data_IF_920452948875
#
_entry.id   IF_920452948875
#
_cell.length_a   1.000
_cell.length_b   1.000
_cell.length_c   1.000
_cell.angle_alpha   90.00
_cell.angle_beta   90.00
_cell.angle_gamma   90.00
#
_symmetry.space_group_name_H-M   'P 1'
#
loop_
_entity.id
_entity.type
_entity.pdbx_description
1 polymer ?
#
# COMPACT_ATOMS: atom_id res chain seq x y z
N UNK A 1 8.26 -20.99 15.00
CA UNK A 1 7.16 -19.59 14.48
C UNK A 1 7.91 -18.58 14.04
N UNK A 2 7.28 -18.32 12.75
CA UNK A 2 8.23 -16.99 12.14
C UNK A 2 6.91 -15.56 12.32
N UNK A 3 7.28 -15.18 13.31
CA UNK A 3 6.85 -13.76 13.39
C UNK A 3 7.00 -12.51 13.18
N UNK A 4 7.49 -12.45 11.47
CA UNK A 4 7.27 -11.45 11.00
C UNK A 4 5.77 -11.45 9.93
N UNK A 5 5.01 -10.57 10.49
CA UNK A 5 4.32 -10.42 9.63
C UNK A 5 3.96 -8.66 9.40
N UNK A 6 3.24 -8.57 8.79
CA UNK A 6 2.85 -7.24 8.02
C UNK A 6 1.29 -7.24 8.19
N UNK A 7 0.20 -6.36 9.01
CA UNK A 7 -0.95 -6.44 9.04
C UNK A 7 -1.67 -4.77 8.59
N UNK A 8 -2.82 -4.69 8.23
CA UNK A 8 -3.35 -3.25 7.77
C UNK A 8 -4.45 -3.72 7.76
N UNK A 9 -5.64 -2.42 7.97
CA UNK A 9 -7.12 -2.46 8.18
C UNK A 9 -7.53 -2.34 6.43
N UNK A 10 -8.87 -2.64 6.49
CA UNK A 10 -9.84 -2.56 5.38
C UNK A 10 -10.05 -1.17 5.50
N UNK A 11 -10.12 -0.38 4.41
CA UNK A 11 -10.31 1.16 4.50
C UNK A 11 -12.02 1.19 4.12
N UNK A 12 -12.82 2.21 4.32
CA UNK A 12 -13.86 2.29 4.25
C UNK A 12 -13.68 3.72 3.32
N UNK A 13 -14.34 4.07 2.32
CA UNK A 13 -14.03 5.49 1.67
C UNK A 13 -15.45 5.60 0.92
N UNK A 14 -15.24 7.45 0.80
CA UNK A 14 -16.44 7.68 0.02
C UNK A 14 -16.68 6.98 -1.30
N UNK A 15 -15.39 7.36 -1.69
CA UNK A 15 -15.81 7.22 -3.75
C UNK A 15 -14.81 6.20 -3.66
N UNK A 16 -14.14 5.36 -2.88
CA UNK A 16 -12.96 4.13 -3.34
C UNK A 16 -12.79 3.33 -2.42
N UNK A 17 -11.55 2.86 -1.74
CA UNK A 17 -11.33 2.09 -1.01
C UNK A 17 -11.55 0.77 -1.44
N UNK A 18 -11.70 -0.21 -0.22
CA UNK A 18 -11.94 -1.74 -0.13
C UNK A 18 -13.57 -1.86 -0.27
N UNK A 19 -14.08 -0.76 0.90
CA UNK A 19 -15.36 -0.77 0.80
C UNK A 19 -15.69 0.86 0.52
N UNK A 20 -16.84 0.81 -0.44
CA UNK A 20 -17.03 2.34 -0.17
C UNK A 20 -18.68 2.42 -0.13
N UNK A 21 -18.46 3.63 0.58
CA UNK A 21 -19.76 3.42 1.69
C UNK A 21 -19.31 4.97 2.44
N UNK A 22 -20.11 6.11 1.55
CA UNK A 22 -20.25 7.53 1.94
C UNK A 22 -21.06 8.20 3.17
N UNK A 23 -20.32 8.10 3.94
CA UNK A 23 -20.77 8.85 5.38
C UNK A 23 -19.37 10.20 5.18
N UNK A 24 -19.37 11.01 4.32
CA UNK A 24 -18.58 11.97 4.43
C UNK A 24 -17.60 12.14 3.63
N UNK A 25 -16.77 13.39 2.78
CA UNK A 25 -15.04 13.04 3.03
C UNK A 25 -14.87 14.39 3.68
N UNK A 26 -14.90 14.65 4.74
CA UNK A 26 -14.53 15.68 5.65
C UNK A 26 -15.26 15.57 7.39
N UNK A 27 -14.36 16.00 8.20
CA UNK A 27 -14.53 15.55 9.42
C UNK A 27 -15.85 16.77 9.91
N UNK A 28 -16.06 17.35 8.97
CA UNK A 28 -17.60 18.86 9.06
C UNK A 28 -18.48 17.91 8.24
N UNK A 29 -18.25 16.89 7.59
CA UNK A 29 -19.61 16.55 7.09
C UNK A 29 -19.76 15.35 6.96
N UNK A 30 -18.81 14.93 8.23
CA UNK A 30 -19.10 13.00 8.67
C UNK A 30 -20.24 12.53 9.27
N UNK A 31 -20.68 11.77 8.89
CA UNK A 31 -22.02 10.89 9.73
C UNK A 31 -21.66 9.73 10.33
N UNK A 32 -21.36 9.89 11.10
CA UNK A 32 -20.86 8.75 12.43
C UNK A 32 -21.98 7.88 12.36
N UNK A 33 -23.15 8.69 12.55
CA UNK A 33 -24.37 7.61 12.86
C UNK A 33 -24.98 6.61 11.42
N UNK A 34 -24.57 7.29 10.47
CA UNK A 34 -25.03 6.59 9.41
C UNK A 34 -23.47 4.86 9.13
N UNK A 35 -22.43 5.67 9.77
CA UNK A 35 -21.09 4.59 9.70
C UNK A 35 -21.49 3.39 10.42
N UNK A 36 -21.58 3.68 11.71
CA UNK A 36 -22.18 3.26 12.54
C UNK A 36 -22.88 2.18 12.73
N UNK A 37 -24.10 2.27 12.17
CA UNK A 37 -25.41 1.67 11.44
C UNK A 37 -25.12 0.76 10.38
N UNK A 38 -23.45 1.23 9.52
CA UNK A 38 -24.01 0.41 7.81
C UNK A 38 -22.56 -0.42 8.12
N UNK A 39 -21.78 -0.06 8.43
CA UNK A 39 -20.44 -0.45 8.33
C UNK A 39 -20.49 -2.41 8.34
N UNK A 40 -21.43 -2.99 9.49
CA UNK A 40 -21.10 -4.55 9.58
C UNK A 40 -21.86 -4.98 8.32
N UNK A 41 -22.79 -4.47 7.36
CA UNK A 41 -23.43 -4.78 6.63
C UNK A 41 -22.48 -4.82 5.39
N UNK A 42 -21.23 -4.35 5.20
CA UNK A 42 -20.45 -4.26 3.85
C UNK A 42 -19.14 -5.24 4.63
N UNK A 43 -19.31 -6.67 3.77
CA UNK A 43 -18.79 -7.67 3.60
C UNK A 43 -17.32 -7.28 2.95
N UNK A 44 -16.22 -7.49 3.25
CA UNK A 44 -15.01 -7.79 2.19
C UNK A 44 -14.18 -8.80 3.03
N UNK A 45 -13.25 -9.67 2.11
CA UNK A 45 -12.59 -10.82 2.92
C UNK A 45 -10.83 -9.95 3.27
N UNK A 46 -10.35 -11.12 3.73
CA UNK A 46 -9.08 -10.95 4.29
C UNK A 46 -8.02 -10.44 2.86
N UNK A 47 -7.47 -9.63 2.82
CA UNK A 47 -6.98 -9.95 1.43
C UNK A 47 -5.58 -9.95 1.39
N UNK A 48 -4.83 -10.33 0.08
CA UNK A 48 -3.12 -10.43 -0.12
C UNK A 48 -2.50 -8.95 -0.60
N UNK A 49 -1.78 -8.82 0.17
CA UNK A 49 -0.85 -7.87 0.22
C UNK A 49 -0.95 -6.18 0.10
N UNK A 50 -1.83 -6.12 1.85
CA UNK A 50 -2.40 -4.81 1.77
C UNK A 50 -0.85 -4.09 1.94
N UNK A 51 -1.05 -2.99 1.55
CA UNK A 51 -0.07 -1.88 2.10
C UNK A 51 -0.76 -0.14 2.47
N UNK A 52 -1.90 -0.44 2.77
CA UNK A 52 -2.31 0.96 3.13
C UNK A 52 -2.32 0.86 4.65
N UNK A 53 -2.20 2.35 5.37
CA UNK A 53 -2.61 2.37 6.42
C UNK A 53 -4.00 2.10 6.69
N UNK A 54 -4.06 1.60 8.22
CA UNK A 54 -3.53 1.71 9.76
C UNK A 54 -2.40 0.28 9.13
N UNK A 55 -1.60 0.24 9.70
CA UNK A 55 -0.52 -0.71 9.92
C UNK A 55 -0.10 -1.22 11.59
N UNK A 56 -0.40 -2.45 11.21
CA UNK A 56 0.17 -3.22 12.74
C UNK A 56 1.48 -4.04 12.08
N UNK A 57 2.53 -3.75 12.95
CA UNK A 57 4.13 -4.02 12.61
C UNK A 57 4.18 -4.38 13.57
N UNK A 58 5.39 -5.74 14.29
CA UNK A 58 6.10 -5.60 15.37
C UNK A 58 7.53 -4.70 15.41
N UNK A 59 7.42 -3.67 16.41
CA UNK A 59 8.42 -2.53 17.09
C UNK A 59 9.97 -2.71 16.17
N UNK A 60 10.55 -3.94 17.20
CA UNK A 60 11.50 -3.90 16.73
C UNK A 60 11.98 -4.42 15.35
N UNK A 61 10.74 -5.12 14.10
CA UNK A 61 10.88 -4.76 12.92
C UNK A 61 11.07 -3.61 11.99
N UNK A 62 9.50 -2.85 12.90
CA UNK A 62 9.74 -1.33 12.37
C UNK A 62 11.23 -0.47 12.31
N UNK A 63 11.79 -0.61 13.58
CA UNK A 63 12.61 -0.17 14.18
C UNK A 63 14.11 -0.60 13.19
N UNK A 64 14.34 -2.20 12.70
CA UNK A 64 15.27 -2.49 11.97
C UNK A 64 15.17 -2.04 10.41
N UNK A 65 14.06 -1.45 10.23
CA UNK A 65 14.31 -1.43 8.34
C UNK A 65 14.11 0.69 8.43
N UNK A 66 13.49 1.21 9.64
CA UNK A 66 14.08 2.82 10.16
C UNK A 66 12.84 2.91 9.52
N UNK A 67 11.63 2.66 9.55
CA UNK A 67 10.28 3.08 9.23
C UNK A 67 10.14 3.68 8.01
N UNK A 68 9.09 4.29 7.95
CA UNK A 68 8.81 5.30 6.36
C UNK A 68 10.49 5.88 6.08
N UNK A 69 10.58 6.21 4.64
CA UNK A 69 11.29 6.42 3.82
C UNK A 69 10.90 8.40 3.64
N UNK A 70 12.08 8.94 3.99
CA UNK A 70 11.68 10.72 3.72
C UNK A 70 11.80 10.93 2.71
N UNK A 71 12.18 10.17 1.88
CA UNK A 71 12.63 10.78 0.36
C UNK A 71 11.11 10.43 -0.50
N UNK A 72 10.50 9.94 0.24
CA UNK A 72 8.72 9.73 -0.34
C UNK A 72 8.22 11.09 0.25
N UNK A 73 8.40 12.23 1.18
CA UNK A 73 7.60 13.08 1.85
C UNK A 73 6.78 13.85 0.35
N UNK A 74 5.51 13.79 0.45
CA UNK A 74 4.30 13.55 1.42
C UNK A 74 3.92 12.57 1.21
N UNK A 75 4.20 11.37 0.76
CA UNK A 75 3.76 10.41 1.09
C UNK A 75 3.25 9.58 -0.36
N UNK A 76 3.18 10.01 -1.28
CA UNK A 76 3.40 8.70 -2.77
C UNK A 76 4.06 8.13 -2.44
N UNK A 77 4.33 6.65 -2.84
CA UNK A 77 5.12 5.56 -2.92
C UNK A 77 5.55 5.26 -1.74
N UNK A 78 5.15 6.05 -0.32
CA UNK A 78 6.00 5.34 1.22
C UNK A 78 5.47 4.13 1.49
N UNK A 79 4.27 3.56 1.25
CA UNK A 79 3.59 1.87 1.44
C UNK A 79 3.99 1.44 0.91
N UNK A 80 4.14 1.64 -0.90
CA UNK A 80 5.08 0.37 -1.35
C UNK A 80 6.50 -0.23 -1.45
N UNK A 81 6.84 0.79 -0.56
CA UNK A 81 8.63 1.05 0.02
C UNK A 81 9.01 0.76 1.28
N UNK A 82 7.91 1.04 1.51
CA UNK A 82 7.92 0.20 3.63
C UNK A 82 7.47 -1.22 3.37
N UNK A 83 6.90 -1.82 2.48
CA UNK A 83 6.48 -3.00 2.06
C UNK A 83 7.56 -4.02 1.48
N UNK A 84 8.06 -3.27 0.60
CA UNK A 84 9.77 -3.65 -0.07
C UNK A 84 10.42 -3.74 0.80
N UNK A 85 11.31 -2.87 1.68
CA UNK A 85 12.00 -3.25 3.06
C UNK A 85 11.65 -4.71 4.11
N UNK A 86 10.25 -4.25 4.22
CA UNK A 86 9.64 -5.55 4.96
C UNK A 86 9.66 -6.39 4.12
N UNK A 87 9.84 -6.31 3.07
CA UNK A 87 9.96 -8.28 1.88
C UNK A 87 11.42 -8.24 1.87
N UNK A 88 12.42 -7.61 1.73
CA UNK A 88 13.89 -7.79 1.87
C UNK A 88 14.10 -8.51 3.08
N UNK A 89 13.63 -7.70 4.80
CA UNK A 89 13.83 -8.40 5.86
C UNK A 89 12.69 -9.82 6.01
N UNK A 90 12.87 -10.27 5.20
CA UNK A 90 11.73 -11.88 4.73
C UNK A 90 10.44 -11.95 5.62
N UNK A 91 10.11 -10.71 5.80
CA UNK A 91 8.46 -10.67 5.76
C UNK A 91 7.30 -11.38 4.69
N UNK A 92 6.61 -12.24 4.67
CA UNK A 92 5.93 -12.79 3.75
C UNK A 92 4.31 -12.93 4.08
N UNK A 93 3.83 -12.51 5.32
CA UNK A 93 2.81 -12.72 5.51
C UNK A 93 2.63 -11.01 5.67
N UNK A 94 1.60 -10.72 4.23
CA UNK A 94 1.17 -9.16 4.30
C UNK A 94 -0.07 -9.50 4.13
N UNK A 95 -0.91 -9.01 4.98
CA UNK A 95 -2.21 -9.35 5.42
C UNK A 95 -3.60 -8.30 5.67
N UNK A 96 -4.34 -7.98 4.52
CA UNK A 96 -5.19 -7.10 4.84
C UNK A 96 -6.63 -7.68 5.39
N UNK A 97 -6.63 -7.31 6.48
CA UNK A 97 -7.68 -7.67 7.84
C UNK A 97 -9.10 -7.46 7.46
N UNK A 98 -10.28 -7.98 7.43
CA UNK A 98 -11.53 -7.78 6.93
C UNK A 98 -12.18 -6.90 8.50
N UNK A 99 -11.91 -7.39 9.30
CA UNK A 99 -12.45 -6.56 10.65
C UNK A 99 -11.71 -6.05 10.94
N UNK A 100 -10.67 -5.42 11.13
CA UNK A 100 -9.93 -4.52 11.10
C UNK A 100 -10.46 -3.06 9.87
N UNK A 101 -11.66 -2.22 9.98
CA UNK A 101 -12.28 -1.41 9.08
C UNK A 101 -11.85 0.34 9.93
N UNK A 102 -11.44 0.94 8.88
CA UNK A 102 -11.31 2.57 9.41
C UNK A 102 -11.77 2.67 7.89
N UNK A 103 -12.46 3.82 8.52
CA UNK A 103 -13.27 5.13 7.66
C UNK A 103 -11.59 6.31 7.38
N UNK A 104 -11.62 5.95 5.88
CA UNK A 104 -10.60 7.28 5.50
C UNK A 104 -10.98 8.21 4.47
N UNK A 105 -11.24 9.57 4.84
CA UNK A 105 -11.52 10.68 3.99
C UNK A 105 -10.99 11.12 3.05
N UNK A 106 -10.46 9.71 2.21
CA UNK A 106 -9.91 9.98 0.64
C UNK A 106 -8.81 11.47 0.50
N UNK A 107 -8.04 11.61 1.29
CA UNK A 107 -6.50 12.08 1.88
C UNK A 107 -7.32 13.60 1.94
N UNK A 108 -8.20 13.95 2.46
CA UNK A 108 -8.42 15.18 2.84
C UNK A 108 -7.23 16.25 2.68
N UNK A 109 -6.14 15.74 3.68
CA UNK A 109 -5.49 16.56 4.10
C UNK A 109 -3.91 17.12 2.93
N UNK A 110 -4.12 16.13 1.70
CA UNK A 110 -3.19 16.23 0.60
C UNK A 110 -4.50 17.34 -0.16
N UNK A 111 -5.46 17.06 -0.54
CA UNK A 111 -6.51 17.85 -1.91
C UNK A 111 -7.25 19.37 -0.68
N UNK A 112 -6.39 19.28 0.13
CA UNK A 112 -6.67 21.02 0.95
C UNK A 112 -5.22 21.59 1.05
N UNK A 113 -4.58 21.24 0.22
CA UNK A 113 -3.18 21.84 0.28
C UNK A 113 -2.96 22.49 -0.88
N UNK A 114 -3.23 23.56 -1.28
CA UNK A 114 -3.16 24.49 -2.69
C UNK A 114 -2.09 24.21 -3.19
N UNK A 115 -0.96 24.24 -2.40
CA UNK A 115 0.58 24.88 -2.73
C UNK A 115 1.15 23.28 -2.77
N UNK A 116 0.44 22.05 -2.58
CA UNK A 116 1.08 20.47 -2.06
C UNK A 116 1.69 20.63 -3.66
N UNK A 117 3.09 20.31 -3.54
CA UNK A 117 3.97 19.65 -4.70
C UNK A 117 3.71 18.45 -4.83
N UNK A 118 3.22 17.66 -5.35
CA UNK A 118 2.89 16.33 -5.49
C UNK A 118 4.21 15.63 -6.10
N UNK A 119 4.89 14.61 -4.87
CA UNK A 119 6.50 14.07 -5.30
C UNK A 119 5.90 12.84 -6.51
N UNK A 120 7.14 12.84 -7.00
CA UNK A 120 7.30 12.00 -7.75
C UNK A 120 7.61 10.33 -7.35
N UNK A 121 6.98 9.98 -6.55
CA UNK A 121 7.09 8.80 -5.69
C UNK A 121 7.13 7.29 -6.62
N UNK A 122 6.17 7.18 -7.39
CA UNK A 122 6.80 5.95 -8.13
C UNK A 122 8.07 6.18 -8.88
N UNK A 123 8.55 7.20 -9.59
CA UNK A 123 9.97 7.24 -9.91
C UNK A 123 11.09 7.12 -9.24
N UNK A 124 10.40 7.83 -8.19
CA UNK A 124 11.81 7.33 -6.63
C UNK A 124 11.44 6.50 -6.55
N UNK A 125 10.97 5.15 -6.22
CA UNK A 125 10.64 4.02 -5.77
C UNK A 125 11.23 3.41 -7.03
N UNK A 126 11.05 3.23 -8.47
CA UNK A 126 11.79 2.85 -9.40
C UNK A 126 13.35 3.19 -9.52
N UNK A 127 13.97 4.21 -9.11
CA UNK A 127 15.01 4.57 -8.83
C UNK A 127 15.81 4.33 -7.38
N UNK A 128 15.35 3.77 -6.57
CA UNK A 128 15.77 3.19 -5.24
C UNK A 128 15.36 1.64 -5.22
N UNK A 129 14.64 0.76 -6.08
CA UNK A 129 14.56 -0.14 -5.84
C UNK A 129 14.60 -1.30 -8.00
N UNK A 130 15.05 -0.26 -8.71
CA UNK A 130 15.22 -0.46 -10.17
C UNK A 130 13.47 -1.62 -10.48
N UNK A 131 12.82 -1.55 -9.93
CA UNK A 131 11.36 -1.97 -10.16
C UNK A 131 10.20 -0.92 -10.07
N UNK A 132 9.39 -0.56 -10.91
CA UNK A 132 8.14 0.03 -10.48
C UNK A 132 7.34 -0.80 -9.09
N UNK A 133 6.61 0.66 -9.06
CA UNK A 133 5.40 -0.31 -7.65
C UNK A 133 4.55 -1.03 -7.88
N UNK A 134 3.97 -0.68 -9.41
CA UNK A 134 2.94 -1.62 -10.19
C UNK A 134 3.75 -3.21 -10.29
N UNK A 135 5.07 -2.99 -10.43
CA UNK A 135 5.57 -4.24 -10.67
C UNK A 135 5.59 -5.40 -9.75
N UNK A 136 6.35 -4.86 -8.47
CA UNK A 136 6.02 -5.14 -6.77
C UNK A 136 4.50 -5.84 -6.76
N UNK A 137 3.58 -4.67 -6.67
CA UNK A 137 2.51 -4.66 -6.38
C UNK A 137 1.91 -6.16 -6.69
N UNK A 138 2.02 -6.46 -7.86
CA UNK A 138 1.46 -7.52 -8.92
C UNK A 138 2.18 -9.10 -8.59
N UNK A 139 3.65 -8.67 -8.97
CA UNK A 139 4.36 -10.07 -8.96
C UNK A 139 5.08 -10.61 -7.29
N UNK A 140 5.23 -9.63 -6.34
CA UNK A 140 6.07 -10.03 -5.28
C UNK A 140 4.82 -9.70 -4.06
N UNK A 141 3.79 -8.89 -4.39
CA UNK A 141 2.37 -8.61 -2.96
C UNK A 141 1.09 -9.72 -3.41
N UNK A 142 1.01 -10.22 -4.88
CA UNK A 142 -0.17 -10.52 -5.46
C UNK A 142 -1.54 -9.64 -4.48
N UNK A 143 -1.40 -8.36 -5.06
CA UNK A 143 -2.43 -7.37 -4.36
C UNK A 143 -3.69 -7.49 -4.96
N UNK A 144 -4.62 -7.00 -4.41
CA UNK A 144 -6.24 -7.15 -4.63
C UNK A 144 -6.68 -8.59 -4.54
N UNK A 145 -6.11 -9.52 -4.12
CA UNK A 145 -6.27 -10.99 -4.00
C UNK A 145 -7.42 -11.30 -2.64
N UNK A 146 -7.90 -12.59 -2.78
CA UNK A 146 -8.33 -13.17 -1.07
C UNK A 146 -7.03 -13.54 -0.66
N UNK A 147 -6.57 -13.28 0.74
CA UNK A 147 -5.46 -13.79 1.45
C UNK A 147 -5.84 -15.36 1.22
N UNK A 148 -5.10 -16.13 1.30
CA UNK A 148 -4.94 -17.76 1.04
C UNK A 148 -3.60 -18.14 2.19
N UNK A 149 -2.60 -17.73 2.10
CA UNK A 149 -1.14 -17.76 2.57
C UNK A 149 -0.25 -16.95 2.80
N UNK A 150 0.92 -17.45 3.41
CA UNK A 150 1.99 -16.38 3.43
C UNK A 150 2.37 -16.58 1.85
N UNK A 151 2.94 -15.24 1.52
CA UNK A 151 3.96 -15.48 -0.15
C UNK A 151 4.81 -15.89 -0.31
N UNK A 152 4.79 -16.30 -1.13
CA UNK A 152 6.13 -16.84 -1.82
C UNK A 152 6.79 -16.35 -2.55
N UNK A 153 8.29 -16.43 -2.92
CA UNK A 153 9.02 -15.63 -3.96
C UNK A 153 7.89 -16.25 -5.13
N UNK A 154 8.42 -14.67 -6.31
CA UNK A 154 7.79 -14.53 -7.34
C UNK A 154 7.62 -14.91 -8.33
N UNK A 155 6.93 -16.02 -9.31
CA UNK A 155 7.07 -17.37 -10.34
C UNK A 155 7.66 -15.90 -11.33
N UNK A 156 9.10 -16.32 -11.64
CA UNK A 156 9.97 -16.14 -13.17
C UNK A 156 9.19 -16.51 -13.96
N UNK A 157 8.07 -16.79 -14.76
CA UNK A 157 7.41 -16.98 -16.03
C UNK A 157 8.16 -15.48 -16.92
N UNK A 158 7.62 -16.01 -18.07
CA UNK A 158 7.80 -15.09 -19.40
C UNK A 158 7.26 -13.60 -19.06
N UNK A 159 5.84 -13.20 -18.44
CA UNK A 159 5.39 -12.26 -17.89
C UNK A 159 6.00 -11.78 -16.94
N UNK A 160 6.68 -12.24 -15.95
CA UNK A 160 7.72 -11.40 -15.10
C UNK A 160 9.22 -10.85 -15.54
N UNK A 161 9.15 -11.59 -16.84
CA UNK A 161 10.53 -11.09 -17.64
C UNK A 161 10.03 -10.06 -18.38
N UNK A 162 9.45 -9.90 -18.99
CA UNK A 162 8.43 -9.05 -19.99
C UNK A 162 8.76 -7.95 -19.06
N UNK A 163 7.57 -7.70 -17.80
CA UNK A 163 7.49 -6.93 -17.11
C UNK A 163 8.85 -5.93 -16.01
N UNK A 164 9.85 -7.33 -15.97
CA UNK A 164 11.72 -6.59 -15.61
C UNK A 164 11.77 -5.61 -16.55
N UNK A 165 11.86 -6.17 -17.81
CA UNK A 165 12.37 -5.45 -19.02
C UNK A 165 11.90 -4.18 -19.35
N UNK A 166 10.50 -3.70 -18.99
CA UNK A 166 9.81 -2.96 -19.11
C UNK A 166 10.67 -2.19 -17.86
N UNK A 167 10.46 -2.66 -16.57
CA UNK A 167 11.58 -1.67 -15.12
C UNK A 167 12.88 -1.21 -16.19
N UNK A 168 13.57 -1.67 -16.06
CA UNK A 168 14.68 -1.44 -17.07
C UNK A 168 14.90 -0.39 -17.66
N UNK A 169 13.86 -0.54 -18.98
CA UNK A 169 14.44 0.58 -19.71
C UNK A 169 13.29 1.88 -19.03
N UNK A 170 12.28 1.90 -18.35
CA UNK A 170 12.01 2.93 -17.46
C UNK A 170 13.26 3.66 -16.66
N UNK A 171 13.54 2.61 -16.09
CA UNK A 171 14.89 3.16 -15.07
C UNK A 171 15.69 3.92 -16.06
N UNK A 172 16.57 3.42 -17.07
CA UNK A 172 17.56 3.87 -18.02
C UNK A 172 16.82 5.09 -18.69
N UNK A 173 15.67 5.34 -18.93
CA UNK A 173 15.08 6.37 -19.34
C UNK A 173 15.09 7.70 -18.39
N UNK A 174 14.43 7.37 -17.09
CA UNK A 174 14.91 8.50 -16.21
C UNK A 174 16.07 9.00 -15.29
N UNK A 175 17.05 7.92 -15.56
CA UNK A 175 18.33 8.44 -15.10
C UNK A 175 18.82 9.17 -16.43
N UNK A 176 19.03 9.03 -17.61
CA UNK A 176 19.28 9.61 -18.48
C UNK A 176 18.38 11.09 -18.85
N UNK A 177 17.07 10.81 -18.61
CA UNK A 177 16.35 12.30 -18.53
C UNK A 177 16.43 12.91 -17.89
N UNK A 178 17.25 14.24 -17.18
CA UNK A 178 16.76 14.48 -16.02
C UNK A 178 15.91 15.38 -15.92
#
# INVERSE_FOLDING_TARGET
VNNKFYFSGTMIEPYSGHIMLNCGDDIKNFDEKKLLSEYKSHNFYDHQGSHFAPHLIEKSMWEKIGGMSEEFNPGIGSDPDLNMKLWNEGVRIFKGINNFKVYHFSSITTRKKTNFKQNKGDRTFLKKWGITSKFFKKHYMKSKTKYEAPLDEPKKNLIYYLGLIKCKIMYTYYILVK
#
